data_IF_726844324476
#
_entry.id   IF_726844324476
#
_cell.length_a   1.000
_cell.length_b   1.000
_cell.length_c   1.000
_cell.angle_alpha   90.00
_cell.angle_beta   90.00
_cell.angle_gamma   90.00
#
_symmetry.space_group_name_H-M   'P 1'
#
loop_
_entity.id
_entity.type
_entity.pdbx_description
1 polymer ?
#
# COMPACT_ATOMS: atom_id res chain seq x y z
N UNK A 1 8.19 -0.89 18.86
CA UNK A 1 7.47 -1.20 17.52
C UNK A 1 6.72 -2.08 17.40
N UNK A 2 7.18 -3.50 18.19
CA UNK A 2 6.26 -4.83 18.00
C UNK A 2 5.13 -4.17 18.84
N UNK A 3 4.82 -3.63 20.22
CA UNK A 3 3.55 -3.27 20.44
C UNK A 3 2.63 -3.09 19.66
N UNK A 4 2.69 -1.92 18.82
CA UNK A 4 2.39 -0.80 17.14
C UNK A 4 1.63 -1.89 16.57
N UNK A 5 2.26 -2.81 16.02
CA UNK A 5 2.50 -4.00 14.68
C UNK A 5 1.63 -5.13 15.25
N UNK A 6 1.66 -5.46 16.60
CA UNK A 6 0.75 -6.26 17.34
C UNK A 6 -0.68 -6.12 18.11
N UNK A 7 -0.71 -4.98 17.96
CA UNK A 7 -1.60 -4.60 18.80
C UNK A 7 -2.89 -3.51 17.76
N UNK A 8 -4.20 -3.32 18.09
CA UNK A 8 -4.73 -3.04 17.01
C UNK A 8 -5.32 -1.32 17.30
N UNK A 9 -4.33 -0.42 16.82
CA UNK A 9 -4.25 0.60 16.99
C UNK A 9 -5.35 1.43 16.14
N UNK A 10 -5.79 3.16 16.16
CA UNK A 10 -5.73 3.99 15.54
C UNK A 10 -4.59 5.13 14.91
N UNK A 11 -3.86 4.77 15.53
CA UNK A 11 -2.61 5.42 15.16
C UNK A 11 -1.35 4.60 14.68
N UNK A 12 -0.89 5.04 13.66
CA UNK A 12 0.56 4.32 13.19
C UNK A 12 1.51 3.59 14.34
N UNK A 13 1.70 4.50 14.91
CA UNK A 13 2.70 4.29 16.42
C UNK A 13 2.07 4.10 18.19
N UNK A 14 2.36 3.36 18.74
CA UNK A 14 1.65 3.59 20.07
C UNK A 14 2.97 3.99 20.33
N UNK A 15 3.09 5.08 21.30
CA UNK A 15 3.48 5.89 22.10
C UNK A 15 3.83 5.14 23.79
N UNK A 16 2.40 4.89 24.30
CA UNK A 16 2.13 4.15 25.60
C UNK A 16 1.72 2.82 25.02
N UNK A 17 1.98 1.90 26.36
CA UNK A 17 1.29 0.73 26.59
C UNK A 17 2.20 -0.81 27.29
N UNK A 18 1.55 -1.53 26.91
CA UNK A 18 2.94 -2.56 28.17
C UNK A 18 3.99 -2.88 27.99
N UNK A 19 4.29 -2.14 26.44
CA UNK A 19 5.95 -2.85 26.02
C UNK A 19 7.25 -1.23 25.59
N UNK A 20 6.05 0.12 26.03
CA UNK A 20 6.44 1.00 25.64
C UNK A 20 5.92 2.57 26.28
N UNK A 21 6.86 3.28 27.33
CA UNK A 21 6.20 4.64 27.82
C UNK A 21 6.86 5.68 27.40
N UNK A 22 6.84 6.20 26.32
CA UNK A 22 7.47 7.14 25.39
C UNK A 22 6.22 8.36 25.88
N UNK A 23 5.43 8.71 26.89
CA UNK A 23 3.89 9.89 27.05
C UNK A 23 3.60 9.90 25.50
N UNK A 24 3.40 10.75 24.95
CA UNK A 24 2.87 11.40 23.93
C UNK A 24 3.97 11.59 22.75
N UNK A 25 3.45 12.03 21.67
CA UNK A 25 4.24 12.52 20.19
C UNK A 25 5.19 13.52 20.94
N UNK A 26 4.63 14.87 21.69
CA UNK A 26 5.23 15.61 22.08
C UNK A 26 6.42 15.47 23.52
N UNK A 27 5.90 14.69 24.29
CA UNK A 27 7.07 13.97 25.12
C UNK A 27 8.03 12.95 24.01
N UNK A 28 7.79 12.73 22.86
CA UNK A 28 8.92 11.94 22.24
C UNK A 28 9.72 12.83 21.04
N UNK A 29 9.29 14.04 20.89
CA UNK A 29 10.48 15.02 19.96
C UNK A 29 11.46 15.29 20.87
N UNK A 30 12.20 15.86 20.10
CA UNK A 30 13.60 16.68 20.93
C UNK A 30 13.31 17.95 20.85
N UNK A 31 13.53 18.82 21.66
CA UNK A 31 13.52 20.53 21.55
C UNK A 31 12.45 20.92 21.53
N UNK A 32 11.18 20.38 21.51
CA UNK A 32 9.80 20.73 21.55
C UNK A 32 9.63 20.95 19.94
N UNK A 33 10.19 20.29 19.13
CA UNK A 33 9.85 20.46 17.65
C UNK A 33 8.50 19.67 17.08
N UNK A 34 7.08 20.31 17.92
CA UNK A 34 6.18 19.62 17.49
C UNK A 34 5.82 19.71 16.32
N UNK A 35 6.15 20.45 15.50
CA UNK A 35 5.70 20.60 14.00
C UNK A 35 6.60 20.01 13.11
N UNK A 36 7.66 18.91 13.45
CA UNK A 36 8.45 18.40 13.05
C UNK A 36 7.92 17.00 12.68
N UNK A 37 8.31 16.22 11.41
CA UNK A 37 7.86 15.11 11.63
C UNK A 37 9.01 14.06 12.26
N UNK A 38 8.60 12.75 13.19
CA UNK A 38 9.33 11.47 13.45
C UNK A 38 9.69 10.82 12.25
N UNK A 39 10.46 10.49 11.79
CA UNK A 39 11.26 9.66 10.44
C UNK A 39 11.02 8.07 10.98
N UNK A 40 10.65 7.37 10.52
CA UNK A 40 10.90 6.10 10.86
C UNK A 40 11.74 5.70 9.18
N UNK A 41 12.75 4.67 10.12
CA UNK A 41 13.66 4.46 8.82
C UNK A 41 13.84 3.18 8.58
N UNK A 42 14.00 2.29 7.85
CA UNK A 42 14.03 0.80 7.53
C UNK A 42 14.90 0.46 6.04
N UNK A 43 15.51 -0.56 6.28
CA UNK A 43 16.47 -1.03 5.13
C UNK A 43 16.66 -2.35 5.11
N UNK A 44 16.84 -2.91 4.00
CA UNK A 44 17.44 -4.11 3.55
C UNK A 44 17.67 -4.44 2.36
N UNK A 45 18.70 -5.07 2.07
CA UNK A 45 19.50 -5.24 1.36
C UNK A 45 19.01 -6.43 0.42
N UNK A 46 18.04 -7.17 0.38
CA UNK A 46 17.64 -8.17 -0.26
C UNK A 46 16.17 -8.12 0.29
N UNK A 47 15.13 -8.13 -0.16
CA UNK A 47 13.63 -8.25 -0.34
C UNK A 47 13.36 -9.07 -1.20
N UNK A 48 12.11 -10.50 -0.69
CA UNK A 48 11.72 -11.10 -2.22
C UNK A 48 10.16 -10.43 -2.04
N UNK A 49 9.39 -10.28 -3.25
CA UNK A 49 8.55 -9.71 -3.71
C UNK A 49 7.38 -10.64 -3.87
N UNK A 50 6.23 -10.30 -2.99
CA UNK A 50 5.01 -11.15 -2.99
C UNK A 50 3.88 -10.53 -4.87
N UNK A 51 4.75 -11.00 -5.59
CA UNK A 51 4.13 -10.56 -7.02
C UNK A 51 2.70 -11.43 -7.86
N UNK A 52 2.33 -12.52 -6.60
CA UNK A 52 1.77 -13.51 -7.53
C UNK A 52 0.24 -13.38 -6.75
N UNK A 53 -0.06 -12.67 -5.92
CA UNK A 53 -1.48 -11.67 -5.92
C UNK A 53 -1.67 -11.11 -6.92
N UNK A 54 -1.01 -9.95 -6.73
CA UNK A 54 -1.13 -8.69 -7.81
C UNK A 54 -1.55 -9.11 -8.81
N UNK A 55 -1.40 -10.03 -9.61
CA UNK A 55 -1.46 -10.86 -11.15
C UNK A 55 -2.64 -11.21 -11.34
N UNK A 56 -3.45 -12.32 -10.42
CA UNK A 56 -4.37 -13.22 -10.58
C UNK A 56 -5.53 -12.50 -10.67
N UNK A 57 -6.01 -11.22 -10.38
CA UNK A 57 -7.02 -9.73 -10.21
C UNK A 57 -7.48 -9.51 -11.69
N UNK A 58 -5.75 -9.56 -12.46
CA UNK A 58 -6.13 -8.79 -13.74
C UNK A 58 -5.99 -9.97 -15.04
N UNK A 59 -5.88 -11.14 -14.87
CA UNK A 59 -5.20 -12.26 -15.45
C UNK A 59 -6.52 -13.28 -15.71
N UNK A 60 -7.69 -12.78 -15.39
CA UNK A 60 -8.70 -13.74 -15.36
C UNK A 60 -9.24 -14.37 -16.67
N UNK A 61 -8.95 -16.34 -16.65
CA UNK A 61 -8.29 -16.94 -17.84
C UNK A 61 -7.41 -17.15 -18.57
N UNK A 62 -6.48 -16.01 -17.74
CA UNK A 62 -4.98 -16.84 -18.53
C UNK A 62 -4.50 -17.22 -16.67
N UNK A 63 -4.39 -18.23 -16.59
CA UNK A 63 -4.02 -19.32 -15.54
C UNK A 63 -3.04 -19.08 -14.66
N UNK A 64 -2.16 -18.79 -13.61
CA UNK A 64 -1.33 -18.12 -12.63
C UNK A 64 0.19 -19.38 -13.44
N UNK A 65 -0.24 -19.97 -13.78
CA UNK A 65 0.54 -21.30 -13.77
C UNK A 65 2.23 -21.16 -14.63
N UNK A 66 1.47 -20.58 -15.70
CA UNK A 66 2.10 -20.46 -17.19
C UNK A 66 3.67 -18.98 -17.30
N UNK A 67 3.40 -18.18 -15.90
CA UNK A 67 4.34 -16.73 -15.93
C UNK A 67 5.09 -18.09 -14.71
N UNK A 68 6.70 -18.92 -15.24
CA UNK A 68 6.49 -19.58 -14.20
C UNK A 68 7.05 -18.94 -12.83
N UNK A 69 6.75 -19.95 -11.88
CA UNK A 69 7.16 -18.74 -10.28
C UNK A 69 8.27 -18.37 -10.97
N UNK A 70 9.45 -18.81 -10.63
CA UNK A 70 10.46 -18.49 -11.14
C UNK A 70 10.75 -16.99 -11.93
N UNK A 71 9.67 -16.76 -13.22
CA UNK A 71 9.97 -15.48 -13.94
C UNK A 71 9.26 -14.16 -13.25
N UNK A 72 8.57 -14.78 -11.77
CA UNK A 72 7.67 -13.59 -10.90
C UNK A 72 8.39 -13.60 -9.86
N UNK A 73 9.38 -14.39 -9.21
CA UNK A 73 10.04 -14.08 -7.82
C UNK A 73 11.13 -13.24 -7.83
N UNK A 74 10.93 -12.03 -7.59
CA UNK A 74 11.91 -10.79 -8.12
C UNK A 74 12.33 -10.49 -6.53
N UNK A 75 13.17 -10.56 -6.36
CA UNK A 75 13.95 -10.15 -5.12
C UNK A 75 14.29 -8.40 -5.67
N UNK A 76 13.98 -7.20 -4.51
CA UNK A 76 14.55 -6.42 -4.51
C UNK A 76 15.40 -6.21 -3.95
N UNK A 77 16.58 -5.01 -4.17
CA UNK A 77 17.78 -5.25 -3.68
C UNK A 77 17.57 -3.78 -3.26
N UNK A 78 18.36 -3.22 -2.19
CA UNK A 78 18.77 -1.97 -1.36
C UNK A 78 17.59 -1.36 -1.43
N UNK A 79 16.86 -2.15 -0.60
CA UNK A 79 15.09 -1.61 -0.25
C UNK A 79 16.02 -0.51 0.89
N UNK A 80 15.52 0.72 1.00
CA UNK A 80 15.14 1.96 1.80
C UNK A 80 13.66 2.40 2.19
N UNK A 81 13.01 2.02 3.07
CA UNK A 81 11.69 2.58 3.58
C UNK A 81 11.75 4.11 4.68
N UNK A 82 11.17 4.92 4.37
CA UNK A 82 10.89 5.94 5.17
C UNK A 82 9.26 6.10 5.29
N UNK A 83 9.20 6.75 7.15
CA UNK A 83 7.53 6.47 7.38
C UNK A 83 7.66 7.77 8.19
N UNK A 84 7.11 9.39 7.47
CA UNK A 84 7.05 10.38 8.40
C UNK A 84 5.59 10.44 9.33
N UNK A 85 5.84 10.43 10.55
CA UNK A 85 4.38 10.85 11.59
C UNK A 85 4.66 11.48 12.38
N UNK A 86 3.38 12.40 11.84
CA UNK A 86 3.10 13.71 12.28
C UNK A 86 1.71 13.57 13.89
N UNK A 87 1.63 14.67 14.46
CA UNK A 87 0.70 14.82 15.30
C UNK A 87 -0.29 15.33 14.74
N UNK A 88 -1.55 14.75 15.33
CA UNK A 88 -2.79 15.93 13.97
C UNK A 88 -3.80 15.31 15.55
N UNK A 89 -3.91 16.39 15.72
CA UNK A 89 -5.16 16.67 17.32
C UNK A 89 -4.59 16.33 18.19
N UNK A 90 -5.37 15.21 18.90
CA UNK A 90 -4.87 14.30 19.64
C UNK A 90 -4.05 13.01 19.60
N UNK A 91 -3.79 12.73 18.07
CA UNK A 91 -3.00 11.58 17.90
C UNK A 91 -2.31 12.09 16.90
N UNK A 92 -1.49 10.53 16.29
CA UNK A 92 -0.11 10.75 15.20
C UNK A 92 -0.92 9.86 13.56
N UNK A 93 -0.39 10.52 12.63
CA UNK A 93 -0.92 9.96 11.17
C UNK A 93 0.37 9.73 10.89
N UNK A 94 0.16 8.98 9.33
CA UNK A 94 1.56 9.19 8.73
C UNK A 94 1.09 10.22 7.63
N UNK A 95 2.17 10.82 7.08
CA UNK A 95 2.01 12.59 6.42
C UNK A 95 3.07 11.97 5.55
N UNK A 96 3.72 11.21 5.44
CA UNK A 96 4.28 10.59 4.37
C UNK A 96 5.32 9.53 4.01
N UNK A 97 5.67 8.81 2.99
CA UNK A 97 5.95 7.35 2.79
C UNK A 97 6.96 7.71 1.45
N UNK A 98 8.19 7.09 1.75
CA UNK A 98 9.10 7.41 0.40
C UNK A 98 9.98 6.00 0.77
N UNK A 99 10.23 5.21 -0.65
CA UNK A 99 10.30 3.91 -1.19
C UNK A 99 11.72 3.97 -1.80
N UNK A 100 12.83 4.05 -1.54
CA UNK A 100 13.93 3.99 -2.35
C UNK A 100 14.64 2.00 -2.92
N UNK A 101 14.75 2.14 -3.70
CA UNK A 101 15.39 0.44 -4.35
C UNK A 101 16.11 0.94 -5.37
N UNK A 102 17.17 0.03 -5.00
CA UNK A 102 18.31 0.17 -5.79
C UNK A 102 19.28 1.79 -5.57
N UNK A 103 19.59 2.09 -6.58
CA UNK A 103 20.13 3.13 -6.88
C UNK A 103 19.49 4.54 -6.88
N UNK A 104 18.56 4.13 -8.17
CA UNK A 104 17.71 5.43 -8.38
C UNK A 104 16.34 5.52 -8.74
N UNK A 105 15.58 4.34 -8.09
CA UNK A 105 14.33 4.29 -7.99
C UNK A 105 13.64 4.90 -6.79
N UNK A 106 12.66 5.79 -7.08
CA UNK A 106 12.18 6.18 -5.44
C UNK A 106 10.69 6.33 -5.88
N UNK A 107 9.82 5.96 -4.65
CA UNK A 107 8.67 6.22 -4.61
C UNK A 107 8.14 7.35 -3.38
N UNK A 108 7.96 8.50 -3.96
CA UNK A 108 7.44 9.78 -2.80
C UNK A 108 5.76 9.75 -2.58
N UNK A 109 5.15 9.81 -1.65
CA UNK A 109 3.60 9.70 -1.29
C UNK A 109 3.58 10.39 -0.01
N UNK A 110 2.90 11.84 -0.54
CA UNK A 110 2.26 12.53 0.67
C UNK A 110 0.83 12.16 0.36
N UNK A 111 0.60 12.39 1.80
CA UNK A 111 -0.51 11.76 2.65
C UNK A 111 -1.26 12.94 3.78
N UNK A 112 -2.53 13.39 3.19
CA UNK A 112 -3.41 14.31 3.20
C UNK A 112 -3.73 13.57 4.87
N UNK A 113 -4.72 14.88 5.35
CA UNK A 113 -5.09 14.57 6.43
C UNK A 113 -6.77 13.53 6.44
N UNK A 114 -6.85 13.46 5.72
CA UNK A 114 -8.24 12.45 5.10
C UNK A 114 -7.59 11.12 4.84
N UNK A 115 -5.90 11.17 4.95
CA UNK A 115 -5.44 9.67 4.77
C UNK A 115 -5.68 9.09 3.27
N UNK A 116 -6.03 10.51 2.77
CA UNK A 116 -5.72 9.93 1.20
C UNK A 116 -4.56 10.20 0.73
N UNK A 117 -3.90 9.89 -0.61
CA UNK A 117 -2.71 10.11 -1.40
C UNK A 117 -2.89 11.51 -1.99
N UNK A 118 -2.56 12.90 -1.43
CA UNK A 118 -1.96 14.30 -2.15
C UNK A 118 -1.54 14.18 -3.26
N UNK A 119 -0.32 14.01 -2.98
CA UNK A 119 0.50 13.69 -4.39
C UNK A 119 1.09 12.67 -4.63
N UNK A 120 1.96 12.01 -5.64
CA UNK A 120 2.60 10.69 -5.52
C UNK A 120 3.36 10.88 -7.09
N UNK A 121 4.60 10.92 -6.35
CA UNK A 121 6.13 10.98 -7.11
C UNK A 121 6.47 10.01 -7.48
N UNK A 122 7.28 9.36 -8.49
CA UNK A 122 7.98 8.32 -9.42
C UNK A 122 9.43 9.08 -9.67
N UNK A 123 10.95 8.48 -9.13
CA UNK A 123 12.02 8.99 -9.27
C UNK A 123 11.85 10.80 -9.31
N UNK A 124 11.11 11.80 -8.64
CA UNK A 124 10.69 12.74 -8.57
C UNK A 124 9.79 13.76 -9.61
N UNK A 125 9.45 12.97 -10.39
CA UNK A 125 8.05 13.69 -11.33
C UNK A 125 6.79 12.82 -10.71
N UNK A 126 5.80 13.94 -10.78
CA UNK A 126 4.44 13.44 -10.33
C UNK A 126 3.60 12.86 -11.12
N UNK A 127 3.27 11.78 -10.67
CA UNK A 127 2.26 11.18 -11.52
C UNK A 127 0.80 11.74 -10.89
N UNK A 128 0.56 12.30 -12.14
CA UNK A 128 -0.93 12.84 -12.31
C UNK A 128 -2.10 12.03 -12.33
N UNK A 129 -2.15 11.46 -13.27
CA UNK A 129 -3.04 10.40 -14.07
C UNK A 129 -3.93 10.01 -13.51
N UNK A 130 -3.43 9.33 -12.03
CA UNK A 130 -4.29 8.71 -11.26
C UNK A 130 -5.48 9.36 -10.72
N UNK A 131 -5.15 10.97 -10.39
CA UNK A 131 -6.20 11.05 -9.33
C UNK A 131 -7.35 11.94 -10.02
N UNK A 132 -7.60 11.31 -11.79
CA UNK A 132 -9.17 11.46 -12.35
C UNK A 132 -9.53 10.06 -11.96
N UNK A 133 -9.14 9.08 -12.00
CA UNK A 133 -9.67 7.43 -11.86
C UNK A 133 -9.61 7.00 -10.70
N UNK A 134 -8.39 7.17 -9.77
CA UNK A 134 -8.96 6.33 -8.53
C UNK A 134 -8.48 7.22 -6.83
N UNK A 135 -8.65 6.73 -6.06
CA UNK A 135 -8.64 7.12 -4.75
C UNK A 135 -7.82 6.27 -4.37
N UNK A 136 -6.62 6.50 -3.85
CA UNK A 136 -5.76 5.78 -2.81
C UNK A 136 -5.77 6.16 -1.27
N UNK A 137 -6.39 5.25 -0.19
CA UNK A 137 -6.61 5.60 1.12
C UNK A 137 -5.95 4.59 1.55
N UNK A 138 -4.95 5.32 2.09
CA UNK A 138 -3.72 4.88 3.48
C UNK A 138 -4.79 4.42 4.81
N UNK A 139 -4.10 3.17 5.02
CA UNK A 139 -4.50 2.43 6.47
C UNK A 139 -3.72 3.35 7.59
N UNK A 140 -4.48 3.73 8.86
CA UNK A 140 -3.82 4.56 9.74
C UNK A 140 -3.14 3.84 11.05
N UNK A 141 -3.49 2.83 10.79
CA UNK A 141 -2.98 1.98 12.00
C UNK A 141 -1.80 0.89 12.17
N UNK A 142 -1.15 1.63 11.24
CA UNK A 142 0.72 0.83 11.46
C UNK A 142 1.35 1.68 10.34
N UNK A 143 2.63 1.69 10.93
CA UNK A 143 3.94 1.96 9.86
C UNK A 143 4.34 1.29 8.67
N UNK A 144 3.54 0.21 8.36
CA UNK A 144 3.13 -0.90 7.26
C UNK A 144 1.91 -0.45 7.25
N UNK A 145 1.60 0.71 6.13
CA UNK A 145 0.33 1.16 6.14
C UNK A 145 -0.33 -0.30 4.76
N UNK A 146 -1.84 -0.37 4.58
CA UNK A 146 -2.34 -0.76 3.53
C UNK A 146 -3.06 0.49 3.06
N UNK A 147 -2.34 0.30 1.44
CA UNK A 147 -2.96 0.85 0.32
C UNK A 147 -4.59 0.33 -0.27
N UNK A 148 -5.43 0.88 0.28
CA UNK A 148 -6.72 0.85 -0.90
C UNK A 148 -7.21 1.34 -1.66
N UNK A 149 -7.54 1.27 -2.86
CA UNK A 149 -7.77 1.69 -4.28
C UNK A 149 -8.91 1.95 -4.78
N UNK A 150 -9.77 2.66 -4.82
CA UNK A 150 -10.91 2.72 -5.48
C UNK A 150 -11.65 3.68 -6.70
N UNK A 151 -11.95 3.18 -7.08
CA UNK A 151 -12.66 3.80 -8.74
C UNK A 151 -13.50 5.41 -8.33
N UNK A 152 -12.96 6.35 -8.55
CA UNK A 152 -13.76 7.68 -8.47
C UNK A 152 -15.31 7.75 -9.43
N UNK A 153 -15.17 7.31 -10.62
CA UNK A 153 -16.24 7.21 -11.60
C UNK A 153 -16.55 5.88 -11.54
N UNK A 154 -17.29 5.23 -10.45
CA UNK A 154 -18.34 3.97 -10.43
C UNK A 154 -18.96 3.66 -11.90
N UNK A 155 -19.76 4.61 -12.07
CA UNK A 155 -20.96 4.69 -13.40
C UNK A 155 -20.63 4.14 -14.55
N UNK A 156 -19.10 4.44 -14.98
CA UNK A 156 -18.39 4.16 -17.20
C UNK A 156 -18.19 2.83 -16.61
N UNK A 157 -17.61 2.14 -15.84
CA UNK A 157 -17.13 0.88 -15.94
C UNK A 157 -18.41 -0.65 -16.22
N UNK A 158 -19.55 -0.11 -15.72
CA UNK A 158 -20.79 -0.77 -15.75
C UNK A 158 -21.38 -1.38 -17.06
N UNK A 159 -20.96 -0.40 -18.28
CA UNK A 159 -21.32 -0.21 -19.33
C UNK A 159 -20.55 -1.75 -19.85
N UNK A 160 -19.46 -1.25 -19.91
CA UNK A 160 -18.37 -2.54 -20.26
C UNK A 160 -18.85 -3.87 -19.31
N UNK A 161 -18.88 -3.93 -18.52
CA UNK A 161 -19.02 -4.62 -17.77
C UNK A 161 -20.38 -6.16 -17.81
N UNK A 162 -21.20 -5.76 -18.86
CA UNK A 162 -22.00 -6.38 -19.08
C UNK A 162 -22.13 -7.58 -19.92
N UNK A 163 -20.54 -7.76 -20.47
CA UNK A 163 -19.80 -9.55 -20.99
C UNK A 163 -19.47 -9.95 -19.82
N UNK A 164 -19.16 -9.79 -18.81
CA UNK A 164 -19.08 -10.50 -17.26
C UNK A 164 -20.17 -10.73 -16.92
N UNK A 165 -21.12 -11.80 -17.41
CA UNK A 165 -21.74 -12.03 -16.39
C UNK A 165 -21.32 -13.20 -15.67
N UNK A 166 -20.80 -12.66 -14.35
CA UNK A 166 -21.16 -13.32 -12.65
C UNK A 166 -20.34 -13.21 -11.85
N UNK A 167 -20.46 -12.26 -11.22
CA UNK A 167 -19.60 -12.39 -9.70
C UNK A 167 -18.14 -12.19 -9.45
N UNK A 168 -17.21 -11.09 -9.98
CA UNK A 168 -16.60 -10.58 -9.96
C UNK A 168 -16.08 -9.18 -10.08
N UNK A 169 -15.65 -8.77 -9.29
CA UNK A 169 -15.21 -7.52 -8.34
C UNK A 169 -13.62 -7.23 -9.31
N UNK A 170 -14.21 -6.12 -10.60
CA UNK A 170 -13.02 -6.08 -11.57
C UNK A 170 -11.84 -4.87 -11.00
N UNK A 171 -10.80 -5.45 -10.57
CA UNK A 171 -9.48 -5.10 -9.62
C UNK A 171 -10.09 -3.37 -10.13
N UNK A 172 -9.55 -2.05 -9.25
CA UNK A 172 -9.82 -0.75 -9.69
C UNK A 172 -8.66 -0.26 -10.48
N UNK A 173 -7.51 -1.10 -10.68
CA UNK A 173 -6.50 -0.88 -11.57
C UNK A 173 -6.89 -1.75 -12.85
N UNK A 174 -7.92 -1.90 -13.44
CA UNK A 174 -8.22 -2.60 -14.71
C UNK A 174 -7.90 -1.38 -15.69
N UNK A 175 -8.73 -0.35 -15.70
CA UNK A 175 -8.51 0.98 -16.93
C UNK A 175 -6.86 1.57 -16.98
N UNK A 176 -5.42 1.41 -15.93
CA UNK A 176 -4.35 1.47 -16.73
C UNK A 176 -4.18 0.47 -17.28
N UNK A 177 -4.11 -0.94 -16.74
CA UNK A 177 -3.88 -2.38 -17.76
C UNK A 177 -4.63 -1.74 -19.21
N UNK A 178 -5.27 -1.55 -19.81
CA UNK A 178 -6.09 -1.54 -20.49
C UNK A 178 -5.23 0.02 -21.50
N UNK A 179 -5.30 1.01 -20.63
CA UNK A 179 -4.66 2.14 -21.40
C UNK A 179 -2.97 1.15 -21.42
N UNK A 180 -2.09 0.86 -20.71
CA UNK A 180 -1.23 0.08 -20.65
C UNK A 180 -0.99 -0.70 -22.18
N UNK A 181 -2.38 -1.75 -22.32
CA UNK A 181 -2.27 -2.74 -23.41
C UNK A 181 -2.31 -2.26 -24.60
N UNK A 182 -3.29 -1.21 -24.60
CA UNK A 182 -2.89 -0.17 -25.90
C UNK A 182 -2.03 0.43 -26.24
N UNK A 183 -1.27 0.69 -25.49
CA UNK A 183 0.06 1.13 -25.81
C UNK A 183 0.69 0.35 -26.45
N UNK A 184 1.06 -0.36 -25.21
CA UNK A 184 1.76 -1.85 -26.15
C UNK A 184 1.48 -2.48 -27.09
N UNK A 185 0.38 -2.75 -27.52
CA UNK A 185 -0.54 -3.25 -28.79
C UNK A 185 0.00 -2.10 -30.08
N UNK A 186 -0.05 -0.94 -29.90
CA UNK A 186 0.51 -0.17 -30.76
C UNK A 186 1.58 -0.18 -31.64
N UNK A 187 2.31 -0.62 -30.34
CA UNK A 187 4.27 -0.59 -30.61
C UNK A 187 4.95 -1.81 -30.96
N UNK A 188 4.14 -3.07 -30.56
CA UNK A 188 4.34 -4.25 -30.94
C UNK A 188 3.68 -5.07 -32.21
N UNK A 189 4.57 -6.34 -32.45
CA UNK A 189 4.41 -6.91 -33.94
C UNK A 189 2.59 -7.41 -33.43
N UNK A 190 1.15 -6.77 -34.56
CA UNK A 190 0.73 -7.39 -34.52
C UNK A 190 0.34 -8.70 -34.66
N UNK A 191 0.57 -9.40 -34.84
CA UNK A 191 0.98 -10.86 -34.85
C UNK A 191 0.96 -11.46 -33.90
N UNK A 192 1.32 -10.99 -32.49
CA UNK A 192 1.18 -11.17 -31.44
C UNK A 192 -0.04 -11.42 -30.72
N UNK A 193 -0.41 -12.82 -30.08
CA UNK A 193 -1.86 -13.13 -29.80
C UNK A 193 -2.15 -12.03 -28.69
N UNK A 194 -3.38 -11.72 -28.47
CA UNK A 194 -3.66 -10.91 -27.49
C UNK A 194 -3.46 -11.16 -25.76
N UNK A 195 -3.19 -13.03 -26.29
CA UNK A 195 -3.22 -13.55 -24.73
C UNK A 195 -2.00 -13.00 -24.31
N UNK A 196 -0.90 -13.17 -25.41
CA UNK A 196 0.84 -12.64 -24.85
C UNK A 196 1.24 -11.49 -24.78
N UNK A 197 0.34 -10.53 -25.50
CA UNK A 197 0.08 -9.22 -25.62
C UNK A 197 -0.47 -8.76 -23.81
N UNK A 198 -1.09 -9.43 -23.40
CA UNK A 198 -1.86 -9.43 -21.63
C UNK A 198 -0.91 -9.68 -20.88
N UNK A 199 -0.07 -10.96 -21.19
CA UNK A 199 1.25 -11.13 -19.90
C UNK A 199 2.19 -10.27 -20.72
N UNK A 200 3.00 -9.59 -21.52
CA UNK A 200 4.04 -8.53 -21.47
C UNK A 200 3.13 -7.53 -20.85
N UNK A 201 2.03 -7.21 -20.82
CA UNK A 201 1.69 -5.66 -20.41
C UNK A 201 1.76 -6.04 -18.69
N UNK A 202 1.39 -6.72 -18.50
CA UNK A 202 1.40 -7.56 -16.64
C UNK A 202 2.31 -7.82 -16.37
N UNK A 203 3.42 -7.91 -17.08
CA UNK A 203 5.06 -8.01 -16.64
C UNK A 203 5.45 -6.79 -16.78
N UNK A 204 5.26 -6.24 -17.61
CA UNK A 204 5.81 -4.24 -17.60
C UNK A 204 5.18 -3.57 -16.23
N UNK A 205 4.08 -3.67 -16.20
CA UNK A 205 3.73 -3.53 -15.03
C UNK A 205 3.55 -3.83 -13.32
N UNK A 206 4.22 -4.93 -13.37
CA UNK A 206 5.04 -5.82 -12.43
C UNK A 206 6.02 -5.64 -11.62
N UNK A 207 6.96 -5.39 -13.01
CA UNK A 207 8.10 -5.37 -12.64
C UNK A 207 8.49 -4.03 -11.90
N UNK A 208 9.58 -4.50 -10.87
CA UNK A 208 9.98 -3.61 -9.62
C UNK A 208 11.48 -3.30 -9.49
N UNK A 209 12.35 -2.57 -9.56
CA UNK A 209 11.87 -1.17 -10.41
C UNK A 209 11.84 -1.62 -11.15
N UNK A 210 10.79 -0.33 -12.25
CA UNK A 210 10.61 -0.12 -13.73
C UNK A 210 11.51 0.64 -14.08
N UNK A 211 12.98 -0.06 -14.64
CA UNK A 211 14.51 0.83 -15.19
C UNK A 211 14.69 -0.07 -16.26
N UNK A 212 15.60 1.02 -16.78
CA UNK A 212 15.92 0.25 -18.22
C UNK A 212 16.55 -0.69 -17.84
N UNK A 213 17.66 -1.03 -17.04
CA UNK A 213 18.12 -2.23 -16.34
C UNK A 213 17.63 -3.39 -16.58
N UNK A 214 16.47 -2.81 -15.92
CA UNK A 214 15.45 -4.10 -15.73
C UNK A 214 14.66 -5.04 -17.12
N UNK A 215 14.44 -3.52 -17.69
CA UNK A 215 14.04 -3.87 -18.96
C UNK A 215 14.72 -4.57 -20.07
N UNK A 216 16.03 -4.16 -19.75
CA UNK A 216 16.99 -4.88 -20.73
C UNK A 216 17.10 -6.04 -20.55
N UNK A 217 17.16 -6.80 -19.35
CA UNK A 217 17.15 -8.04 -18.71
C UNK A 217 15.76 -8.97 -19.03
N UNK A 218 14.96 -8.08 -18.87
CA UNK A 218 13.73 -8.56 -19.42
C UNK A 218 13.28 -9.82 -21.08
N UNK A 219 14.43 -9.32 -21.56
CA UNK A 219 14.56 -9.79 -22.69
C UNK A 219 15.07 -11.57 -22.99
N UNK A 220 15.70 -11.99 -21.93
CA UNK A 220 15.49 -13.13 -21.24
C UNK A 220 14.35 -13.90 -21.17
N UNK A 221 13.57 -13.19 -20.61
CA UNK A 221 12.20 -13.97 -19.91
C UNK A 221 11.43 -14.53 -20.93
N UNK A 222 10.86 -13.91 -21.96
CA UNK A 222 10.24 -14.32 -23.05
C UNK A 222 10.78 -14.53 -24.15
N UNK A 223 12.08 -14.23 -24.36
CA UNK A 223 12.49 -14.99 -25.84
C UNK A 223 11.93 -14.97 -26.83
N UNK A 224 11.16 -14.07 -27.15
CA UNK A 224 10.82 -13.96 -28.32
C UNK A 224 11.44 -13.09 -29.51
N UNK A 225 11.22 -12.65 -30.70
CA UNK A 225 11.66 -11.73 -31.68
C UNK A 225 10.67 -10.74 -31.26
N UNK A 226 9.60 -10.98 -31.54
CA UNK A 226 8.66 -9.83 -31.13
C UNK A 226 8.79 -9.04 -30.25
N UNK A 227 8.75 -9.36 -28.95
CA UNK A 227 9.63 -8.84 -27.53
C UNK A 227 10.72 -8.44 -27.55
N UNK A 228 11.64 -8.84 -27.99
CA UNK A 228 13.04 -8.33 -28.05
C UNK A 228 13.41 -6.82 -28.86
N UNK A 229 12.31 -6.90 -29.99
CA UNK A 229 12.36 -5.68 -30.52
C UNK A 229 11.37 -4.77 -30.72
N UNK A 230 10.58 -5.39 -29.67
CA UNK A 230 10.20 -3.98 -28.46
C UNK A 230 10.64 -3.25 -27.63
N UNK A 231 11.43 -4.39 -26.83
CA UNK A 231 12.77 -3.89 -26.13
C UNK A 231 14.08 -3.20 -26.35
N UNK A 232 14.00 -3.77 -27.84
CA UNK A 232 14.92 -2.18 -28.57
C UNK A 232 14.32 -1.00 -28.62
N UNK A 233 13.35 -0.84 -29.40
CA UNK A 233 12.32 -0.02 -29.38
C UNK A 233 12.10 0.93 -28.27
N UNK A 234 11.78 0.51 -26.98
CA UNK A 234 11.71 0.90 -25.88
C UNK A 234 12.72 1.67 -25.16
N UNK A 235 13.99 0.74 -25.59
CA UNK A 235 15.46 1.29 -25.09
C UNK A 235 15.98 2.45 -25.73
N UNK A 236 15.63 2.69 -27.02
CA UNK A 236 15.93 3.58 -28.44
C UNK A 236 15.41 5.14 -27.74
N UNK A 237 16.20 6.02 -28.77
CA UNK A 237 15.53 7.46 -28.55
C UNK A 237 13.97 8.06 -28.97
N UNK A 238 13.56 6.98 -29.36
CA UNK A 238 12.57 6.96 -30.23
C UNK A 238 11.44 6.45 -29.19
N UNK A 239 11.82 5.35 -28.15
CA UNK A 239 11.11 4.13 -27.42
C UNK A 239 10.67 5.32 -26.19
N UNK A 240 11.42 7.00 -26.01
CA UNK A 240 11.65 7.34 -24.81
C UNK A 240 10.23 7.42 -24.17
N UNK A 241 9.28 8.41 -24.94
CA UNK A 241 7.84 8.38 -24.63
C UNK A 241 7.28 7.25 -24.38
N UNK A 242 7.26 6.10 -24.66
CA UNK A 242 6.59 4.96 -24.60
C UNK A 242 6.76 4.41 -23.19
N UNK A 243 8.41 4.16 -23.00
CA UNK A 243 8.99 4.34 -21.61
C UNK A 243 8.37 4.59 -20.51
N UNK A 244 8.56 6.38 -20.86
CA UNK A 244 8.01 6.87 -19.91
C UNK A 244 6.47 6.92 -19.24
N UNK A 245 5.67 6.35 -20.20
CA UNK A 245 4.36 6.03 -20.25
C UNK A 245 4.18 5.01 -19.21
N UNK A 246 5.23 4.15 -19.49
CA UNK A 246 4.89 2.80 -19.10
C UNK A 246 5.57 3.11 -17.71
N UNK A 247 6.17 3.51 -17.42
CA UNK A 247 6.89 4.07 -16.00
C UNK A 247 5.60 4.52 -14.68
N UNK A 248 4.65 5.75 -15.64
CA UNK A 248 3.78 6.31 -15.03
C UNK A 248 2.81 5.35 -14.90
N UNK A 249 2.16 4.13 -15.20
CA UNK A 249 1.26 3.07 -15.54
C UNK A 249 1.90 2.00 -14.41
N UNK A 250 3.09 1.73 -14.68
CA UNK A 250 3.88 1.06 -13.94
C UNK A 250 4.23 1.14 -12.24
N UNK A 251 3.99 2.67 -12.26
CA UNK A 251 4.18 3.31 -10.70
C UNK A 251 2.47 3.22 -9.73
N UNK A 252 1.83 3.35 -10.76
CA UNK A 252 0.00 3.60 -9.92
C UNK A 252 0.32 2.04 -9.94
N UNK A 253 0.58 0.80 -10.51
CA UNK A 253 0.52 -0.41 -11.00
C UNK A 253 0.52 -1.06 -9.25
N UNK A 254 1.90 -0.95 -9.51
CA UNK A 254 3.76 -1.34 -8.42
C UNK A 254 3.69 -1.01 -6.97
N UNK A 255 3.23 0.65 -7.01
CA UNK A 255 3.30 0.83 -5.74
C UNK A 255 2.42 0.09 -4.10
N UNK A 256 1.39 -0.25 -4.79
CA UNK A 256 0.45 -1.27 -3.67
C UNK A 256 1.77 -3.02 -3.65
N UNK A 257 2.14 -3.58 -4.63
CA UNK A 257 3.02 -4.37 -4.51
C UNK A 257 4.02 -4.26 -3.93
N UNK A 258 4.68 -2.95 -4.02
CA UNK A 258 5.85 -2.49 -3.25
C UNK A 258 5.60 -2.77 -1.29
N UNK A 259 4.57 -2.20 -0.89
CA UNK A 259 3.83 -1.91 0.55
C UNK A 259 3.46 -3.00 0.90
N UNK A 260 2.88 -3.54 0.00
CA UNK A 260 2.47 -4.97 0.87
C UNK A 260 3.69 -6.06 0.83
N UNK A 261 4.51 -5.88 -0.39
CA UNK A 261 5.70 -6.68 -0.05
C UNK A 261 6.62 -6.55 1.17
N UNK A 262 6.65 -4.65 1.71
CA UNK A 262 7.33 -4.57 2.78
C UNK A 262 6.54 -4.59 4.01
N UNK A 263 5.24 -4.51 4.03
CA UNK A 263 4.69 -5.05 5.33
C UNK A 263 4.73 -6.67 5.33
N UNK A 264 4.69 -7.36 4.27
CA UNK A 264 4.73 -9.00 4.38
C UNK A 264 6.18 -9.66 4.97
N UNK A 265 7.48 -8.44 4.20
CA UNK A 265 8.27 -8.75 5.35
C UNK A 265 8.75 -8.36 6.56
N UNK A 266 9.00 -7.00 6.60
CA UNK A 266 8.74 -6.45 8.07
C UNK A 266 7.68 -6.76 9.14
N UNK A 267 6.34 -6.97 9.25
CA UNK A 267 5.52 -7.31 9.95
C UNK A 267 5.71 -8.80 10.85
N UNK A 268 5.94 -9.40 9.99
CA UNK A 268 6.88 -10.74 10.82
C UNK A 268 7.86 -10.79 11.79
N UNK A 269 8.90 -9.56 11.35
CA UNK A 269 10.36 -9.91 11.92
C UNK A 269 10.06 -8.75 12.93
N UNK A 270 9.13 -7.81 13.11
CA UNK A 270 9.20 -7.07 13.78
C UNK A 270 8.16 -7.55 15.22
N UNK A 271 7.30 -8.51 14.62
CA UNK A 271 6.33 -9.09 15.72
C UNK A 271 7.16 -10.33 16.62
N UNK A 272 8.59 -10.99 16.14
CA UNK A 272 9.09 -11.92 16.91
C UNK A 272 9.73 -11.33 17.71
N UNK A 273 10.67 -10.24 17.51
CA UNK A 273 11.30 -9.77 18.23
C UNK A 273 10.76 -9.20 19.96
N UNK A 274 11.52 -10.06 21.02
CA UNK A 274 11.49 -9.91 22.23
C UNK A 274 12.07 -8.93 23.20
N UNK A 275 10.91 -8.59 23.36
CA UNK A 275 10.88 -7.08 24.04
C UNK A 275 11.11 -7.22 25.93
N UNK A 276 12.21 -7.51 26.45
CA UNK A 276 12.69 -7.56 28.21
C UNK A 276 12.48 -5.63 28.56
N UNK A 277 11.35 -6.15 29.37
CA UNK A 277 10.58 -4.66 29.97
C UNK A 277 11.53 -4.50 30.79
N UNK A 278 11.53 -2.71 31.14
CA UNK A 278 12.18 -2.37 32.33
C UNK A 278 11.14 -2.81 33.91
N UNK A 279 12.20 -3.76 34.47
CA UNK A 279 11.71 -4.28 35.92
C UNK A 279 10.66 -2.98 36.49
N UNK A 280 10.91 -1.22 36.76
CA UNK A 280 10.32 -0.60 37.20
C UNK A 280 8.77 0.23 36.90
N UNK A 281 8.46 -0.30 35.57
CA UNK A 281 7.26 0.09 34.71
C UNK A 281 5.31 -0.32 35.36
N UNK A 282 5.70 -1.09 36.30
CA UNK A 282 4.27 -1.56 36.87
C UNK A 282 3.40 -0.62 37.71
N UNK A 283 3.90 0.72 38.35
CA UNK A 283 3.05 1.01 39.55
C UNK A 283 2.18 2.38 38.85
N UNK A 284 3.27 3.08 37.87
CA UNK A 284 2.85 4.53 37.47
C UNK A 284 1.55 4.42 35.77
N UNK A 285 1.41 3.18 35.62
CA UNK A 285 0.29 2.40 34.16
C UNK A 285 -1.00 3.43 34.45
N UNK A 286 -1.34 2.99 35.82
CA UNK A 286 -3.17 2.56 35.69
C UNK A 286 -3.84 4.01 35.38
N UNK A 287 -3.42 5.21 35.11
CA UNK A 287 -4.01 6.05 34.85
C UNK A 287 -4.23 6.89 33.36
N UNK A 288 -3.37 6.14 32.12
CA UNK A 288 -2.60 6.79 30.95
C UNK A 288 -4.22 6.65 30.09
N UNK A 289 -4.39 7.11 29.24
CA UNK A 289 -5.49 7.39 27.81
C UNK A 289 -4.17 5.74 26.71
N UNK A 290 -5.35 5.03 26.47
CA UNK A 290 -4.38 4.24 25.51
C UNK A 290 -4.72 4.42 24.22
N UNK A 291 -4.23 4.44 22.90
CA UNK A 291 -4.97 4.52 21.45
C UNK A 291 -5.01 3.06 20.88
N UNK A 292 -5.79 2.46 21.86
CA UNK A 292 -6.67 0.99 21.69
C UNK A 292 -8.15 1.33 20.44
N UNK A 293 -7.82 0.29 19.39
CA UNK A 293 -8.86 0.20 19.36
C UNK A 293 -10.66 -0.70 19.35
N UNK A 294 -10.90 -0.21 20.34
CA UNK A 294 -12.24 -1.21 20.44
C UNK A 294 -13.26 -1.64 19.62
N UNK A 295 -13.31 -2.72 19.43
CA UNK A 295 -14.01 -3.58 19.05
C UNK A 295 -15.03 -4.34 19.64
N UNK A 296 -16.58 -3.65 19.47
CA UNK A 296 -17.28 -4.24 20.30
C UNK A 296 -18.44 -5.50 19.01
N UNK A 297 -17.67 -6.41 19.32
CA UNK A 297 -18.41 -7.73 18.96
C UNK A 297 -19.91 -8.13 19.56
N UNK A 298 -20.74 -7.39 18.94
CA UNK A 298 -22.39 -7.99 19.22
C UNK A 298 -22.62 -9.08 18.33
N UNK A 299 -22.92 -10.34 19.22
CA UNK A 299 -23.77 -11.47 18.17
C UNK A 299 -25.40 -10.60 18.10
N UNK A 300 -25.73 -10.88 16.81
CA UNK A 300 -27.27 -10.20 16.62
C UNK A 300 -28.13 -11.47 17.10
N UNK A 301 -28.96 -10.91 17.67
CA UNK A 301 -30.11 -11.24 17.81
C UNK A 301 -31.06 -10.36 18.33
N UNK A 302 -31.72 -9.55 17.63
CA UNK A 302 -32.66 -8.26 17.73
C UNK A 302 -33.28 -7.74 18.69
N UNK A 303 -33.41 -8.81 19.55
CA UNK A 303 -33.75 -8.50 21.05
C UNK A 303 -33.75 -7.96 22.08
N UNK A 304 -32.20 -8.18 22.16
CA UNK A 304 -31.42 -8.19 23.36
C UNK A 304 -30.70 -6.22 23.81
N UNK A 305 -30.44 -5.58 22.79
CA UNK A 305 -30.27 -4.44 22.56
C UNK A 305 -30.59 -3.47 23.48
N UNK A 306 -31.96 -3.13 23.77
CA UNK A 306 -32.08 -2.34 24.58
C UNK A 306 -32.00 -2.12 26.34
N UNK A 307 -32.09 -3.59 26.46
CA UNK A 307 -31.84 -4.16 27.73
C UNK A 307 -29.95 -3.69 28.18
N UNK A 308 -29.04 -4.21 27.54
CA UNK A 308 -27.85 -4.45 27.50
C UNK A 308 -27.33 -2.96 27.36
N UNK A 309 -27.57 -1.85 26.49
CA UNK A 309 -27.47 -0.56 26.30
C UNK A 309 -27.90 0.24 27.97
N UNK A 310 -28.82 -0.42 28.68
CA UNK A 310 -29.38 0.32 29.96
C UNK A 310 -28.51 -0.10 31.00
N UNK A 311 -28.02 -1.07 31.24
CA UNK A 311 -26.63 -1.57 32.09
C UNK A 311 -25.72 -1.16 31.76
N UNK A 312 -25.04 -0.54 30.65
CA UNK A 312 -23.81 -0.65 30.17
C UNK A 312 -23.51 0.72 30.68
N UNK A 313 -24.79 1.73 30.72
CA UNK A 313 -24.99 3.26 30.89
C UNK A 313 -24.86 3.36 32.25
N UNK A 314 -25.41 2.65 33.17
CA UNK A 314 -25.49 2.25 34.35
C UNK A 314 -24.51 2.16 35.34
N UNK A 315 -23.58 1.08 34.87
CA UNK A 315 -22.16 0.88 35.73
C UNK A 315 -20.81 0.91 34.97
N UNK A 316 -20.82 1.73 33.65
CA UNK A 316 -19.52 1.94 33.14
C UNK A 316 -19.34 3.06 32.80
N UNK A 317 -20.31 4.45 33.77
CA UNK A 317 -19.38 5.61 33.24
C UNK A 317 -20.15 6.45 34.17
N UNK A 318 -19.50 6.38 35.28
CA UNK A 318 -19.52 7.81 36.81
C UNK A 318 -18.66 8.56 35.70
N UNK A 319 -18.98 9.46 35.32
CA UNK A 319 -18.36 10.63 35.27
C UNK A 319 -18.08 11.40 33.73
N UNK A 320 -18.43 11.15 32.83
CA UNK A 320 -18.59 11.68 30.95
C UNK A 320 -19.66 11.93 30.93
N UNK A 321 -20.14 13.55 30.74
CA UNK A 321 -21.11 13.73 29.51
C UNK A 321 -20.71 13.41 28.19
N UNK A 322 -22.08 12.65 28.02
CA UNK A 322 -22.17 12.27 26.59
C UNK A 322 -23.16 13.12 25.75
N UNK A 323 -22.79 13.57 25.16
CA UNK A 323 -23.58 14.27 24.25
C UNK A 323 -24.33 13.12 23.07
N UNK A 324 -25.67 13.48 23.46
CA UNK A 324 -26.74 12.70 21.71
C UNK A 324 -26.65 13.67 20.62
N UNK A 325 -26.57 13.29 19.62
CA UNK A 325 -27.43 13.99 18.37
C UNK A 325 -27.99 13.15 17.85
N UNK A 326 -29.20 12.90 17.97
CA UNK A 326 -30.48 12.47 17.37
C UNK A 326 -30.63 13.00 15.89
N UNK A 327 -30.60 12.05 14.65
CA UNK A 327 -31.03 12.27 13.27
C UNK A 327 -32.53 11.35 13.29
#
# INVERSE_FOLDING_TARGET
MKQSINTRTSAPILWFGDFVDFGDFENAVADHAVNTPITFKFGVDHMPVEQVRALREFTYGITPFFVGRDIMSHAVENLKYYVDVVKFKNKTRISKITISIGLNFTYEINISEAMRVDTFFVNGVEVEDYKEYFDFIISPDSIFPIINISNRKKNDLLENSLQFSNRLEVSPLYPIFQKALKLLSENINSRISDRNKKIYTSFLLTMMPYSMENIKKSKKVFQTKAWEKFICYILSTKGQKTFQQFEKYNAIFSINIAINSIRSYFSPIMSSVLYIGPARAKSDRYYRYQYLKLTLMGLISQCFLIHYLSQILRNFLIGCRVFSVMV
#
